data_IF_140213738786
#
_entry.id   IF_140213738786
#
_cell.length_a   1.000
_cell.length_b   1.000
_cell.length_c   1.000
_cell.angle_alpha   90.00
_cell.angle_beta   90.00
_cell.angle_gamma   90.00
#
_symmetry.space_group_name_H-M   'P 1'
#
loop_
_entity.id
_entity.type
_entity.pdbx_description
1 polymer ?
#
# COMPACT_ATOMS: atom_id res chain seq x y z
N UNK A 1 -14.24 93.07 -26.59
CA UNK A 1 -13.05 92.71 -28.37
C UNK A 1 -13.53 91.13 -28.09
N UNK A 2 -14.85 90.37 -28.77
CA UNK A 2 -15.61 90.98 -29.61
C UNK A 2 -16.51 89.91 -30.27
N UNK A 3 -17.74 89.97 -30.54
CA UNK A 3 -18.56 89.57 -30.71
C UNK A 3 -18.95 88.77 -32.29
N UNK A 4 -17.99 89.32 -32.79
CA UNK A 4 -17.98 89.33 -34.57
C UNK A 4 -17.38 87.99 -35.34
N UNK A 5 -16.99 87.19 -34.71
CA UNK A 5 -16.16 85.66 -34.48
C UNK A 5 -17.08 84.85 -34.53
N UNK A 6 -17.96 84.50 -34.07
CA UNK A 6 -18.98 83.73 -33.68
C UNK A 6 -20.35 83.87 -34.74
N UNK A 7 -20.84 84.67 -35.77
CA UNK A 7 -21.57 84.76 -36.73
C UNK A 7 -21.13 83.84 -38.19
N UNK A 8 -19.84 84.12 -38.52
CA UNK A 8 -19.59 83.36 -39.82
C UNK A 8 -19.47 81.51 -39.74
N UNK A 9 -19.33 81.50 -38.72
CA UNK A 9 -19.12 79.72 -38.49
C UNK A 9 -20.21 79.19 -38.88
N UNK A 10 -21.80 79.96 -38.56
CA UNK A 10 -22.91 79.17 -39.06
C UNK A 10 -23.30 79.11 -39.96
N UNK A 11 -23.23 79.58 -41.21
CA UNK A 11 -23.49 79.71 -42.64
C UNK A 11 -22.92 78.94 -43.49
N UNK A 12 -21.69 78.15 -42.90
CA UNK A 12 -20.81 77.62 -43.71
C UNK A 12 -21.17 75.80 -43.19
N UNK A 13 -21.92 75.32 -42.58
CA UNK A 13 -22.55 73.81 -41.74
C UNK A 13 -23.64 73.70 -42.39
N UNK A 14 -24.92 74.22 -43.23
CA UNK A 14 -25.99 74.19 -43.66
C UNK A 14 -25.90 73.72 -44.98
N UNK A 15 -24.73 73.65 -45.78
CA UNK A 15 -25.15 73.62 -47.09
C UNK A 15 -24.51 71.63 -47.57
N UNK A 16 -23.93 71.20 -46.52
CA UNK A 16 -23.26 70.07 -46.81
C UNK A 16 -24.71 68.60 -46.24
N UNK A 17 -25.88 69.42 -45.97
CA UNK A 17 -26.70 67.80 -45.49
C UNK A 17 -27.44 67.47 -46.66
N UNK A 18 -27.42 67.45 -47.74
CA UNK A 18 -28.37 67.10 -48.86
C UNK A 18 -28.13 66.59 -50.33
N UNK A 19 -26.54 65.72 -49.93
CA UNK A 19 -26.51 65.34 -51.06
C UNK A 19 -25.94 63.53 -50.26
N UNK A 20 -26.43 63.03 -49.71
CA UNK A 20 -26.51 61.41 -49.20
C UNK A 20 -27.72 60.44 -49.21
N UNK A 21 -28.61 61.12 -50.28
CA UNK A 21 -30.10 60.11 -50.21
C UNK A 21 -29.37 59.13 -51.57
N UNK A 22 -28.90 58.03 -51.74
CA UNK A 22 -29.13 57.17 -52.98
C UNK A 22 -27.62 56.02 -52.80
N UNK A 23 -27.66 55.55 -51.85
CA UNK A 23 -27.04 54.29 -51.98
C UNK A 23 -27.21 53.28 -50.87
N UNK A 24 -28.49 52.69 -51.39
CA UNK A 24 -29.17 51.30 -50.30
C UNK A 24 -28.31 50.32 -51.25
N UNK A 25 -27.00 50.38 -50.71
CA UNK A 25 -26.09 49.16 -50.12
C UNK A 25 -27.02 47.82 -49.81
N UNK A 26 -27.25 46.78 -50.42
CA UNK A 26 -27.41 45.60 -50.24
C UNK A 26 -26.82 45.16 -49.07
N UNK A 27 -26.86 45.13 -47.94
CA UNK A 27 -26.13 44.08 -46.72
C UNK A 27 -26.74 42.83 -47.42
N UNK A 28 -25.83 42.56 -48.58
CA UNK A 28 -25.37 41.17 -48.67
C UNK A 28 -24.72 40.24 -47.53
N UNK A 29 -25.69 39.77 -46.69
CA UNK A 29 -25.28 39.14 -45.19
C UNK A 29 -24.33 38.14 -46.20
N UNK A 30 -22.69 38.61 -45.80
CA UNK A 30 -21.95 38.02 -45.71
C UNK A 30 -21.64 36.83 -44.73
N UNK A 31 -22.44 35.57 -45.03
CA UNK A 31 -22.18 34.15 -44.60
C UNK A 31 -20.48 34.10 -44.32
N UNK A 32 -19.84 34.44 -43.28
CA UNK A 32 -18.53 34.31 -42.98
C UNK A 32 -18.32 32.64 -43.53
N UNK A 33 -17.43 32.51 -44.02
CA UNK A 33 -16.98 30.69 -44.43
C UNK A 33 -17.00 30.11 -43.20
N UNK A 34 -17.84 29.02 -43.21
CA UNK A 34 -17.92 28.21 -42.07
C UNK A 34 -16.57 27.44 -42.01
N UNK A 35 -16.58 28.29 -40.67
CA UNK A 35 -14.74 27.05 -40.27
C UNK A 35 -14.68 25.68 -40.43
N UNK A 36 -14.15 25.28 -40.98
CA UNK A 36 -13.82 23.97 -40.33
C UNK A 36 -13.16 23.17 -39.08
N UNK A 37 -13.89 22.47 -38.44
CA UNK A 37 -13.66 22.24 -37.17
C UNK A 37 -13.08 20.47 -36.68
N UNK A 38 -12.54 20.02 -36.25
CA UNK A 38 -12.23 18.91 -36.16
C UNK A 38 -13.21 18.55 -34.92
N UNK A 39 -14.17 17.51 -35.12
CA UNK A 39 -15.22 16.72 -34.23
C UNK A 39 -14.80 15.48 -33.68
N UNK A 40 -15.22 14.97 -32.96
CA UNK A 40 -15.17 13.37 -32.10
C UNK A 40 -17.08 13.39 -31.95
N UNK A 41 -17.01 12.15 -32.07
CA UNK A 41 -18.11 11.88 -31.10
C UNK A 41 -18.09 11.12 -29.88
N UNK A 42 -18.92 11.31 -28.73
CA UNK A 42 -18.21 10.89 -27.12
C UNK A 42 -18.79 9.53 -27.07
N UNK A 43 -17.76 9.06 -26.61
CA UNK A 43 -17.68 7.17 -26.63
C UNK A 43 -17.89 7.35 -25.02
N UNK A 44 -18.36 6.53 -24.65
CA UNK A 44 -18.60 5.57 -23.46
C UNK A 44 -17.87 4.50 -23.45
N UNK A 45 -16.46 4.14 -22.10
CA UNK A 45 -15.94 3.22 -21.84
C UNK A 45 -15.68 3.02 -20.65
N UNK A 46 -15.71 1.55 -20.24
CA UNK A 46 -14.97 1.12 -18.87
C UNK A 46 -13.54 1.83 -18.56
N UNK A 47 -13.74 2.61 -17.61
CA UNK A 47 -12.27 3.12 -17.37
C UNK A 47 -11.61 2.67 -15.96
N UNK A 48 -10.49 2.09 -15.94
CA UNK A 48 -9.95 1.48 -14.61
C UNK A 48 -9.64 2.83 -13.83
N UNK A 49 -9.21 3.13 -12.48
CA UNK A 49 -9.10 3.76 -11.43
C UNK A 49 -7.25 3.51 -11.54
N UNK A 50 -6.74 4.62 -12.28
CA UNK A 50 -5.81 4.20 -12.80
C UNK A 50 -5.09 5.75 -11.85
N UNK A 51 -4.95 5.36 -10.28
CA UNK A 51 -3.66 6.91 -10.01
C UNK A 51 -3.25 6.27 -9.06
N UNK A 52 -1.94 6.43 -9.20
CA UNK A 52 -0.80 6.03 -8.28
C UNK A 52 -0.63 7.27 -7.41
N UNK A 53 0.19 6.26 -6.48
CA UNK A 53 0.20 7.01 -4.99
C UNK A 53 1.48 6.68 -4.42
N UNK A 54 2.47 7.90 -3.47
CA UNK A 54 3.75 7.85 -3.31
C UNK A 54 3.49 6.50 -2.22
N UNK A 55 4.40 6.27 -1.95
CA UNK A 55 4.41 4.93 -0.46
C UNK A 55 5.73 4.64 -0.19
N UNK A 56 5.98 4.21 0.82
CA UNK A 56 7.44 3.23 1.02
C UNK A 56 6.90 2.12 1.79
N UNK A 57 8.06 1.25 1.64
CA UNK A 57 8.22 -0.14 2.11
C UNK A 57 8.28 -0.70 3.50
N UNK A 58 8.30 -1.23 4.43
CA UNK A 58 8.45 -1.58 5.55
C UNK A 58 8.36 -2.92 5.86
N UNK A 59 9.05 -3.34 6.67
CA UNK A 59 9.37 -4.79 7.26
C UNK A 59 7.68 -4.67 8.03
N UNK A 60 7.39 -6.06 7.80
CA UNK A 60 6.09 -6.34 8.56
C UNK A 60 6.27 -6.86 10.02
N UNK A 61 7.73 -7.13 10.59
CA UNK A 61 8.44 -6.93 11.76
C UNK A 61 9.52 -6.17 11.91
N UNK A 62 9.99 -5.18 12.69
CA UNK A 62 11.48 -4.83 12.67
C UNK A 62 11.74 -4.81 14.90
N UNK A 63 12.15 -5.49 15.12
CA UNK A 63 12.80 -5.61 16.29
C UNK A 63 14.22 -5.24 16.24
N UNK A 64 14.71 -4.33 17.64
CA UNK A 64 16.33 -3.72 18.20
C UNK A 64 16.26 -5.39 19.13
N UNK A 65 17.08 -5.94 18.24
CA UNK A 65 18.09 -7.30 19.53
C UNK A 65 18.48 -6.40 20.71
N UNK A 66 18.33 -6.35 21.51
CA UNK A 66 18.74 -6.21 22.93
C UNK A 66 19.52 -7.16 23.75
N UNK A 67 21.25 -6.85 24.77
CA UNK A 67 21.68 -7.52 25.63
C UNK A 67 20.52 -7.65 26.60
N UNK A 68 20.43 -8.55 27.21
CA UNK A 68 18.89 -8.24 28.75
C UNK A 68 19.89 -8.50 29.95
N UNK A 69 21.57 -8.94 29.53
CA UNK A 69 22.52 -8.55 31.14
C UNK A 69 23.36 -8.16 30.46
N UNK A 70 24.44 -7.92 31.50
CA UNK A 70 25.59 -7.15 30.75
C UNK A 70 26.91 -7.78 31.03
N UNK A 71 27.92 -7.22 30.50
CA UNK A 71 29.11 -8.42 29.83
C UNK A 71 29.82 -8.05 28.71
N UNK A 72 31.32 -9.12 28.50
CA UNK A 72 31.86 -8.38 27.69
C UNK A 72 31.14 -9.70 26.46
N UNK A 73 31.05 -8.84 24.85
CA UNK A 73 31.07 -9.59 24.33
C UNK A 73 31.66 -10.49 23.42
N UNK A 74 31.89 -11.68 23.71
CA UNK A 74 32.81 -12.55 23.42
C UNK A 74 32.79 -13.34 22.15
N UNK A 75 31.75 -13.27 21.10
CA UNK A 75 31.60 -13.71 19.78
C UNK A 75 30.16 -13.48 18.81
N UNK A 76 29.97 -13.00 17.75
CA UNK A 76 29.45 -12.51 16.96
C UNK A 76 29.11 -14.41 16.16
N UNK A 77 27.48 -14.52 15.81
CA UNK A 77 27.39 -15.74 15.49
C UNK A 77 26.59 -15.74 14.16
N UNK A 78 26.39 -14.63 13.54
CA UNK A 78 25.89 -14.60 12.10
C UNK A 78 26.58 -13.62 11.16
N UNK A 79 26.05 -13.47 9.69
CA UNK A 79 26.50 -12.49 8.92
C UNK A 79 25.54 -11.51 8.81
N UNK A 80 26.43 -10.61 8.78
CA UNK A 80 25.29 -9.26 8.50
C UNK A 80 24.58 -9.46 7.46
N UNK A 81 23.69 -9.03 7.20
CA UNK A 81 22.62 -9.20 5.72
C UNK A 81 22.02 -10.24 5.59
N UNK A 82 22.40 -11.67 6.73
CA UNK A 82 22.23 -12.53 6.31
C UNK A 82 20.47 -12.83 6.62
N UNK A 83 19.76 -13.62 6.51
CA UNK A 83 18.66 -13.79 6.95
C UNK A 83 19.18 -15.24 8.13
N UNK A 84 18.40 -14.68 9.25
CA UNK A 84 18.43 -16.10 10.54
C UNK A 84 16.65 -16.49 10.93
N UNK A 85 16.66 -17.69 11.43
CA UNK A 85 15.45 -18.07 11.90
C UNK A 85 15.53 -17.83 13.35
N UNK A 86 14.03 -17.87 13.63
CA UNK A 86 13.66 -17.49 15.13
C UNK A 86 14.49 -18.41 16.20
N UNK A 87 14.95 -18.05 17.14
CA UNK A 87 15.59 -18.86 18.12
C UNK A 87 17.27 -19.18 17.87
N UNK A 88 17.60 -18.75 16.94
CA UNK A 88 19.22 -19.05 16.46
C UNK A 88 20.12 -18.09 17.12
N UNK A 89 20.90 -18.61 18.09
CA UNK A 89 21.92 -18.01 18.64
C UNK A 89 22.48 -16.68 17.58
N UNK A 90 22.72 -15.61 18.42
CA UNK A 90 22.94 -14.22 17.58
C UNK A 90 24.50 -13.84 18.20
N UNK A 91 24.31 -13.87 19.43
CA UNK A 91 25.87 -13.12 20.00
C UNK A 91 25.92 -14.34 21.31
N UNK A 92 26.85 -14.21 21.84
CA UNK A 92 27.63 -14.61 22.53
C UNK A 92 28.03 -13.94 23.90
N UNK A 93 27.77 -13.60 25.38
CA UNK A 93 28.25 -12.47 26.64
C UNK A 93 29.16 -13.69 27.25
N UNK A 94 30.08 -13.01 27.53
CA UNK A 94 30.75 -13.79 29.16
C UNK A 94 30.27 -14.46 29.85
N UNK A 95 29.71 -15.14 30.05
CA UNK A 95 29.07 -16.50 30.73
C UNK A 95 29.50 -16.70 32.14
N UNK A 96 31.27 -16.96 32.62
CA UNK A 96 31.44 -17.04 33.53
C UNK A 96 31.53 -16.68 34.83
N UNK A 97 30.70 -15.61 34.89
CA UNK A 97 29.89 -14.89 36.44
C UNK A 97 28.12 -15.40 36.61
N UNK A 98 27.40 -15.86 35.51
CA UNK A 98 26.42 -16.54 35.57
C UNK A 98 26.24 -17.27 35.60
N UNK A 99 27.13 -18.45 35.26
CA UNK A 99 27.63 -20.22 35.36
C UNK A 99 28.13 -20.58 36.83
N UNK A 100 28.84 -19.06 37.30
CA UNK A 100 29.00 -19.53 38.76
C UNK A 100 28.11 -19.39 39.65
N UNK A 101 27.18 -18.33 39.19
CA UNK A 101 26.02 -17.56 40.24
C UNK A 101 24.75 -18.67 40.13
N UNK A 102 24.68 -19.68 38.65
CA UNK A 102 23.85 -20.78 38.95
C UNK A 102 24.37 -22.00 39.54
N UNK A 103 25.59 -22.15 39.57
CA UNK A 103 25.94 -23.39 40.51
C UNK A 103 26.45 -23.09 42.08
N UNK A 104 26.50 -22.13 42.55
CA UNK A 104 25.95 -21.23 43.81
C UNK A 104 24.66 -21.75 44.23
N UNK A 105 23.95 -21.25 43.44
CA UNK A 105 22.14 -21.22 43.74
C UNK A 105 21.56 -22.66 43.38
N UNK A 106 22.42 -23.66 42.47
CA UNK A 106 22.27 -25.14 42.87
C UNK A 106 22.80 -26.05 44.41
N UNK A 107 23.77 -25.10 44.71
CA UNK A 107 24.36 -25.56 45.85
C UNK A 107 23.55 -25.53 46.82
N UNK A 108 22.73 -24.15 47.04
CA UNK A 108 21.62 -23.73 48.26
C UNK A 108 20.45 -24.65 47.72
N UNK A 109 19.83 -24.78 46.62
CA UNK A 109 18.90 -25.59 46.91
C UNK A 109 19.15 -27.15 47.42
N UNK A 110 20.32 -27.96 46.71
CA UNK A 110 20.69 -29.25 47.18
C UNK A 110 20.90 -28.98 49.17
N UNK A 111 21.48 -27.74 49.57
CA UNK A 111 21.21 -28.04 51.15
C UNK A 111 19.67 -27.97 51.68
N UNK A 112 19.22 -27.21 51.06
CA UNK A 112 17.38 -26.73 51.42
C UNK A 112 16.97 -28.34 51.16
N UNK A 113 16.77 -29.20 50.35
CA UNK A 113 16.76 -30.01 49.80
C UNK A 113 17.26 -31.27 50.92
N UNK A 114 18.40 -31.13 51.41
CA UNK A 114 18.90 -31.88 52.26
C UNK A 114 18.47 -31.80 53.80
N UNK A 115 17.58 -30.37 54.14
CA UNK A 115 17.22 -29.90 55.15
C UNK A 115 16.13 -30.52 55.59
N UNK A 116 15.16 -30.69 54.37
CA UNK A 116 14.39 -30.61 54.31
C UNK A 116 13.67 -32.64 54.51
N UNK A 117 14.69 -32.97 53.47
CA UNK A 117 15.02 -34.77 53.83
C UNK A 117 14.64 -34.82 55.47
N UNK A 118 16.03 -34.30 56.01
CA UNK A 118 16.32 -34.24 57.54
C UNK A 118 14.87 -34.09 58.51
N UNK A 119 13.87 -32.96 58.28
CA UNK A 119 13.02 -32.62 59.06
C UNK A 119 12.01 -33.31 58.92
N UNK A 120 11.76 -34.09 57.40
CA UNK A 120 10.82 -34.99 56.93
C UNK A 120 11.02 -36.28 58.02
N UNK A 121 12.08 -36.46 57.37
CA UNK A 121 12.40 -38.22 58.65
C UNK A 121 12.20 -37.62 60.36
N UNK A 122 11.92 -36.54 60.65
CA UNK A 122 11.74 -36.17 62.12
C UNK A 122 10.25 -36.05 62.52
N UNK A 123 9.24 -35.33 61.08
CA UNK A 123 8.17 -35.00 61.33
C UNK A 123 7.48 -36.50 61.05
N UNK A 124 7.81 -37.34 60.27
CA UNK A 124 7.51 -38.22 59.80
C UNK A 124 7.51 -39.58 61.55
N UNK A 125 8.90 -40.02 61.79
CA UNK A 125 8.95 -40.12 63.31
C UNK A 125 8.23 -39.80 64.26
N UNK A 126 7.84 -38.23 64.53
CA UNK A 126 6.88 -37.83 65.70
C UNK A 126 5.92 -38.12 65.19
N UNK A 127 5.17 -38.35 64.55
CA UNK A 127 3.94 -38.50 63.72
C UNK A 127 3.35 -39.97 64.17
N UNK A 128 4.34 -40.71 64.17
CA UNK A 128 4.00 -42.20 64.20
C UNK A 128 4.15 -42.48 66.19
N UNK A 129 4.95 -41.96 66.86
CA UNK A 129 5.27 -42.05 68.09
C UNK A 129 4.38 -41.36 68.80
N UNK A 130 3.48 -40.54 68.38
CA UNK A 130 2.10 -39.87 68.96
C UNK A 130 1.36 -40.47 68.54
N UNK A 131 0.68 -41.09 67.69
CA UNK A 131 -0.32 -42.59 67.33
C UNK A 131 -0.23 -43.69 68.37
N UNK A 132 1.35 -43.82 69.07
CA UNK A 132 1.35 -44.21 70.01
C UNK A 132 1.86 -43.61 71.37
N UNK A 133 1.20 -42.54 71.35
CA UNK A 133 1.15 -42.23 73.07
C UNK A 133 2.58 -41.74 73.24
N UNK A 134 3.46 -42.08 72.75
CA UNK A 134 5.13 -42.10 73.53
C UNK A 134 5.24 -40.61 73.53
N UNK A 135 4.97 -39.71 72.43
CA UNK A 135 5.34 -37.59 72.52
C UNK A 135 3.90 -36.93 72.84
N UNK A 136 4.16 -35.79 73.14
CA UNK A 136 3.07 -34.90 73.39
C UNK A 136 2.99 -34.38 71.94
N UNK A 137 1.58 -34.14 71.96
CA UNK A 137 0.98 -32.64 70.88
C UNK A 137 2.48 -31.84 70.27
N UNK A 138 2.56 -31.36 71.67
CA UNK A 138 3.70 -29.65 71.24
C UNK A 138 4.78 -30.83 70.44
N UNK A 139 5.46 -31.84 70.69
CA UNK A 139 6.74 -32.10 69.95
C UNK A 139 6.26 -32.67 68.39
N UNK A 140 5.17 -32.64 68.47
CA UNK A 140 4.68 -32.86 67.15
C UNK A 140 4.88 -32.08 66.48
N UNK A 141 3.84 -30.77 66.77
CA UNK A 141 3.31 -29.68 65.91
C UNK A 141 4.83 -28.85 65.85
N UNK A 142 6.23 -29.14 66.95
CA UNK A 142 7.20 -28.46 66.49
C UNK A 142 7.93 -29.12 65.44
N UNK A 143 7.45 -30.11 65.00
CA UNK A 143 8.38 -31.25 63.97
C UNK A 143 7.50 -31.04 62.63
N UNK A 144 6.62 -30.52 62.39
CA UNK A 144 5.63 -30.34 61.84
C UNK A 144 6.02 -28.82 61.50
N UNK A 145 6.08 -27.76 61.79
CA UNK A 145 6.03 -26.35 61.76
C UNK A 145 7.77 -26.35 61.29
N UNK A 146 8.89 -27.03 61.71
CA UNK A 146 9.88 -27.41 61.45
C UNK A 146 10.07 -27.96 59.64
N UNK A 147 9.45 -29.13 59.73
CA UNK A 147 9.01 -29.49 58.15
C UNK A 147 8.49 -28.52 57.23
N UNK A 148 7.37 -28.07 57.32
CA UNK A 148 6.83 -26.97 56.58
C UNK A 148 7.58 -25.53 56.33
N UNK A 149 8.71 -24.97 56.94
CA UNK A 149 9.60 -24.39 57.24
C UNK A 149 10.38 -24.37 55.83
N UNK A 150 11.19 -26.17 56.38
CA UNK A 150 11.78 -26.56 55.59
C UNK A 150 11.19 -26.26 54.18
N UNK A 151 10.40 -27.19 53.76
CA UNK A 151 9.85 -27.03 52.59
C UNK A 151 9.40 -25.86 51.78
N UNK A 152 9.00 -25.00 52.78
CA UNK A 152 9.06 -23.30 52.49
C UNK A 152 10.26 -23.02 52.11
N UNK A 153 11.16 -23.41 52.46
CA UNK A 153 12.97 -23.03 51.95
C UNK A 153 13.37 -23.73 50.77
N UNK A 154 12.88 -24.89 50.31
CA UNK A 154 13.31 -25.31 49.24
C UNK A 154 12.75 -24.67 47.99
N UNK A 155 11.90 -23.77 48.01
CA UNK A 155 10.78 -23.02 47.15
C UNK A 155 11.48 -21.89 47.37
N UNK A 156 11.80 -21.58 48.19
CA UNK A 156 12.85 -19.88 48.05
C UNK A 156 14.22 -20.51 46.97
N UNK A 157 14.65 -21.26 47.57
CA UNK A 157 15.77 -21.94 46.76
C UNK A 157 15.79 -22.42 45.54
N UNK A 158 14.47 -23.36 45.20
CA UNK A 158 14.00 -23.76 43.50
C UNK A 158 13.88 -21.88 42.71
N UNK A 159 13.53 -20.96 43.29
CA UNK A 159 13.66 -19.75 42.53
C UNK A 159 14.28 -19.01 42.70
N UNK A 160 15.73 -19.52 43.35
CA UNK A 160 16.64 -18.93 42.90
C UNK A 160 17.46 -19.27 42.26
N UNK A 161 17.34 -20.26 41.66
CA UNK A 161 17.94 -21.40 41.07
C UNK A 161 17.22 -20.82 39.67
N UNK A 162 15.84 -20.82 39.04
CA UNK A 162 14.98 -20.34 38.16
C UNK A 162 15.90 -18.83 37.84
N UNK A 163 16.05 -18.15 38.69
CA UNK A 163 16.36 -16.76 38.31
C UNK A 163 18.01 -16.75 38.15
N UNK A 164 18.87 -17.38 38.28
CA UNK A 164 20.30 -17.69 38.11
C UNK A 164 20.30 -18.05 36.57
N UNK A 165 19.42 -19.54 36.41
CA UNK A 165 19.25 -19.72 35.14
C UNK A 165 19.47 -19.17 33.83
N UNK A 166 17.80 -17.64 34.49
CA UNK A 166 17.48 -17.05 33.78
C UNK A 166 18.40 -15.81 32.95
N UNK A 167 19.58 -15.04 34.06
CA UNK A 167 20.69 -14.65 34.02
C UNK A 167 21.61 -15.20 32.91
N UNK A 168 22.01 -16.84 33.44
CA UNK A 168 22.69 -17.28 32.81
C UNK A 168 22.02 -17.48 30.69
N UNK A 169 20.85 -17.67 30.89
CA UNK A 169 20.47 -18.24 29.11
C UNK A 169 20.44 -16.67 28.67
N UNK A 170 19.91 -15.72 29.34
CA UNK A 170 20.60 -14.36 28.12
C UNK A 170 21.64 -14.03 27.99
N UNK A 171 22.82 -14.85 28.50
CA UNK A 171 23.85 -14.59 28.27
C UNK A 171 24.15 -14.97 26.67
N UNK A 172 23.13 -15.99 26.05
CA UNK A 172 23.02 -16.44 24.90
C UNK A 172 21.95 -15.46 24.07
N UNK A 173 22.04 -14.50 23.50
CA UNK A 173 21.02 -13.67 22.58
C UNK A 173 20.62 -14.55 21.35
N UNK A 174 19.34 -14.60 21.44
CA UNK A 174 19.04 -15.20 20.53
C UNK A 174 18.07 -14.52 19.43
N UNK A 175 17.78 -15.08 18.62
CA UNK A 175 16.82 -14.34 17.20
C UNK A 175 15.44 -14.36 18.00
N UNK A 176 14.92 -13.10 18.10
CA UNK A 176 13.73 -12.93 18.48
C UNK A 176 12.16 -13.01 17.39
N UNK A 177 12.76 -12.97 15.69
CA UNK A 177 11.97 -13.11 14.99
C UNK A 177 12.55 -13.80 13.83
N UNK A 178 11.94 -14.43 12.59
CA UNK A 178 12.99 -14.99 11.63
C UNK A 178 12.88 -13.51 10.96
N UNK A 179 14.38 -12.99 10.19
CA UNK A 179 14.65 -12.18 9.53
C UNK A 179 15.66 -12.04 9.05
N UNK A 180 15.99 -10.92 8.61
CA UNK A 180 17.32 -10.39 8.11
C UNK A 180 18.04 -9.40 9.02
N UNK A 181 18.97 -9.80 8.97
CA UNK A 181 19.97 -9.09 10.17
C UNK A 181 20.85 -7.58 9.96
N UNK A 182 20.35 -6.75 10.57
CA UNK A 182 20.69 -5.65 10.37
C UNK A 182 22.79 -5.74 10.62
N UNK A 183 23.18 -4.27 10.79
CA UNK A 183 24.56 -4.09 10.79
C UNK A 183 24.76 -4.41 12.45
N UNK A 184 25.74 -4.63 12.97
CA UNK A 184 26.25 -4.68 14.31
C UNK A 184 25.87 -3.51 15.03
N UNK A 185 25.64 -2.95 16.11
CA UNK A 185 25.64 -1.88 16.82
C UNK A 185 26.70 -1.77 18.16
N UNK A 186 27.34 -3.17 18.33
CA UNK A 186 28.86 -3.03 19.02
C UNK A 186 29.25 -4.05 18.38
N UNK A 187 30.64 -4.30 18.35
CA UNK A 187 31.73 -4.57 17.55
C UNK A 187 32.07 -5.95 19.45
N UNK A 188 32.31 -7.30 19.14
CA UNK A 188 32.86 -7.96 19.82
C UNK A 188 34.32 -7.62 21.37
N UNK A 189 33.96 -7.94 21.19
CA UNK A 189 34.86 -7.07 22.66
C UNK A 189 34.41 -6.20 23.62
N UNK A 190 33.26 -5.60 23.24
CA UNK A 190 32.93 -4.86 23.73
C UNK A 190 32.10 -4.20 24.88
N UNK A 191 32.29 -4.06 26.05
CA UNK A 191 31.51 -3.98 27.23
C UNK A 191 29.84 -3.91 27.22
N UNK A 192 28.98 -4.77 27.06
CA UNK A 192 27.29 -4.17 26.77
C UNK A 192 26.52 -4.12 28.00
N UNK A 193 25.79 -3.06 28.08
CA UNK A 193 24.18 -3.03 29.15
C UNK A 193 23.34 -3.54 29.01
N UNK A 194 22.16 -3.95 29.86
CA UNK A 194 20.95 -3.74 29.63
C UNK A 194 20.37 -2.46 29.38
N UNK A 195 20.69 -1.45 30.00
CA UNK A 195 20.27 -0.04 29.71
C UNK A 195 21.35 0.37 29.01
N UNK A 196 20.63 1.67 28.56
CA UNK A 196 21.43 2.18 27.67
C UNK A 196 21.74 2.18 25.70
N UNK A 197 22.92 3.08 25.21
CA UNK A 197 22.49 2.63 24.07
C UNK A 197 23.63 1.26 23.80
N UNK A 198 24.62 1.38 24.84
CA UNK A 198 25.16 -0.06 24.64
C UNK A 198 24.69 -1.62 24.85
N UNK A 199 23.36 -0.92 24.80
CA UNK A 199 22.52 -2.59 25.48
C UNK A 199 22.14 -3.01 23.62
N UNK A 200 22.22 -2.14 22.91
CA UNK A 200 21.38 -2.34 21.60
C UNK A 200 22.56 -3.33 20.83
N UNK A 201 22.52 -4.38 20.25
CA UNK A 201 23.50 -5.43 19.56
C UNK A 201 22.91 -5.23 18.31
N UNK A 202 21.74 -5.73 17.62
CA UNK A 202 21.71 -5.18 16.20
C UNK A 202 19.93 -5.20 16.16
N UNK A 203 19.39 -4.77 14.92
CA UNK A 203 18.22 -4.68 14.70
C UNK A 203 17.99 -6.05 13.26
N UNK A 204 16.36 -6.51 13.37
CA UNK A 204 16.25 -7.50 12.75
C UNK A 204 14.91 -6.89 11.85
N UNK A 205 15.02 -7.02 10.84
CA UNK A 205 13.55 -7.00 9.68
C UNK A 205 13.30 -8.42 9.18
N UNK A 206 11.73 -8.31 9.48
CA UNK A 206 11.11 -9.57 9.05
C UNK A 206 10.69 -9.07 7.44
N UNK A 207 11.35 -9.30 6.77
CA UNK A 207 11.05 -8.77 4.84
C UNK A 207 10.23 -9.74 4.03
N UNK A 208 9.85 -10.43 4.95
CA UNK A 208 8.61 -11.44 3.79
C UNK A 208 7.82 -11.69 5.29
N UNK A 209 6.32 -11.53 4.80
CA UNK A 209 5.45 -10.43 3.97
C UNK A 209 6.39 -9.32 4.25
N UNK A 210 6.31 -8.34 3.27
CA UNK A 210 6.23 -6.88 3.38
C UNK A 210 5.27 -5.75 3.16
N UNK A 211 5.26 -4.72 4.18
CA UNK A 211 4.08 -4.02 4.16
C UNK A 211 4.56 -2.20 3.60
N UNK A 212 3.57 -2.35 2.58
CA UNK A 212 3.85 -0.74 1.74
C UNK A 212 3.02 0.06 2.80
N UNK A 213 2.82 0.48 2.87
CA UNK A 213 1.93 2.20 3.49
C UNK A 213 2.07 3.17 2.47
N UNK A 214 1.15 4.08 2.32
CA UNK A 214 0.78 5.06 1.29
C UNK A 214 -0.57 5.83 2.00
N UNK A 215 -0.69 6.64 1.53
CA UNK A 215 -1.76 7.58 1.46
C UNK A 215 -2.57 7.78 0.35
N UNK A 216 -3.73 7.98 0.90
CA UNK A 216 -4.95 8.30 -0.03
C UNK A 216 -5.44 9.46 -0.21
N UNK A 217 -5.46 10.75 -0.52
CA UNK A 217 -6.42 11.94 -0.27
C UNK A 217 -7.99 11.67 -0.02
N UNK A 218 -8.40 11.97 1.05
CA UNK A 218 -9.72 12.14 1.39
C UNK A 218 -10.59 12.43 0.37
N UNK A 219 -10.63 13.24 -0.46
CA UNK A 219 -11.37 13.76 -1.41
C UNK A 219 -11.41 12.50 -2.69
N UNK A 220 -10.35 11.53 -3.14
CA UNK A 220 -10.36 10.93 -4.03
C UNK A 220 -10.75 9.40 -2.71
N UNK A 221 -10.78 9.64 -1.61
CA UNK A 221 -11.60 8.06 -0.76
C UNK A 221 -13.41 8.40 -1.10
N UNK A 222 -13.63 9.62 -0.90
CA UNK A 222 -15.00 10.26 -1.33
C UNK A 222 -15.26 9.78 -2.01
N UNK A 223 -14.79 9.71 -3.13
CA UNK A 223 -14.89 9.60 -4.67
C UNK A 223 -15.32 8.51 -5.03
N UNK A 224 -14.34 7.41 -4.76
CA UNK A 224 -14.31 5.67 -4.50
C UNK A 224 -15.52 5.35 -4.38
N UNK A 225 -15.84 5.49 -2.59
CA UNK A 225 -17.15 5.84 -1.97
C UNK A 225 -18.58 5.88 -2.06
N UNK A 226 -18.56 7.41 -3.04
CA UNK A 226 -19.78 7.80 -3.40
C UNK A 226 -19.70 6.95 -4.97
N UNK A 227 -18.81 6.59 -5.57
CA UNK A 227 -19.32 6.19 -6.59
C UNK A 227 -19.34 4.79 -7.14
N UNK A 228 -19.03 4.26 -6.14
CA UNK A 228 -19.61 2.49 -5.53
C UNK A 228 -20.49 2.87 -5.03
N UNK A 229 -21.07 3.89 -3.88
CA UNK A 229 -22.76 3.41 -3.22
C UNK A 229 -23.54 3.75 -4.84
N UNK A 230 -23.06 4.71 -5.82
CA UNK A 230 -23.65 5.30 -6.56
C UNK A 230 -24.03 4.55 -7.59
N UNK A 231 -23.10 2.74 -7.91
CA UNK A 231 -22.99 1.98 -8.93
C UNK A 231 -22.57 2.80 -10.52
N UNK A 232 -21.34 3.84 -10.29
CA UNK A 232 -20.79 4.76 -11.17
C UNK A 232 -19.20 3.75 -11.10
N UNK A 233 -19.10 3.54 -9.89
CA UNK A 233 -17.50 2.47 -9.69
C UNK A 233 -17.84 0.72 -9.08
N UNK A 234 -17.69 0.20 -9.99
CA UNK A 234 -17.44 -1.14 -9.66
C UNK A 234 -16.04 -1.54 -9.28
N UNK A 235 -16.25 -2.11 -7.97
CA UNK A 235 -14.98 -3.23 -7.87
C UNK A 235 -14.99 -4.89 -7.97
N UNK A 236 -13.41 -4.65 -8.85
CA UNK A 236 -13.20 -5.96 -9.32
C UNK A 236 -14.62 -6.56 -10.30
N UNK A 237 -14.49 -8.23 -10.55
CA UNK A 237 -15.52 -8.73 -11.22
C UNK A 237 -17.07 -8.93 -11.09
N UNK A 238 -17.68 -8.02 -10.18
CA UNK A 238 -18.72 -8.21 -9.30
C UNK A 238 -20.19 -7.54 -10.42
N UNK A 239 -20.83 -8.12 -10.99
CA UNK A 239 -22.25 -8.03 -11.76
C UNK A 239 -23.25 -7.32 -10.72
N UNK A 240 -23.04 -7.12 -9.70
CA UNK A 240 -24.03 -6.62 -8.13
C UNK A 240 -23.14 -5.74 -7.68
N UNK A 241 -23.53 -4.25 -8.03
CA UNK A 241 -23.98 -2.89 -6.80
C UNK A 241 -25.53 -3.08 -6.20
N UNK A 242 -25.24 -3.66 -4.95
CA UNK A 242 -26.44 -3.05 -4.38
C UNK A 242 -25.37 -2.09 -3.44
N UNK A 243 -26.48 -1.10 -3.00
CA UNK A 243 -26.44 0.28 -2.63
C UNK A 243 -25.88 -0.51 -0.94
N UNK A 244 -24.29 -0.47 -0.44
CA UNK A 244 -23.38 -1.24 0.44
C UNK A 244 -23.40 0.01 1.61
N UNK A 245 -23.98 -0.31 3.22
CA UNK A 245 -23.11 0.89 3.85
C UNK A 245 -21.70 1.11 3.99
N UNK A 246 -21.22 2.37 4.42
CA UNK A 246 -19.64 2.56 4.33
C UNK A 246 -18.86 1.69 5.85
N UNK A 247 -19.16 1.67 6.19
CA UNK A 247 -18.86 0.65 7.36
C UNK A 247 -18.58 -0.77 6.76
N UNK A 248 -20.22 -1.25 6.00
CA UNK A 248 -19.96 -2.93 5.63
C UNK A 248 -18.65 -2.49 4.37
N UNK A 249 -19.08 -1.33 3.47
CA UNK A 249 -17.76 -1.33 2.68
C UNK A 249 -16.29 -1.43 2.96
N UNK A 250 -15.94 -0.98 4.10
CA UNK A 250 -14.65 -1.24 4.86
C UNK A 250 -14.39 -2.55 5.20
N UNK A 251 -15.48 -3.26 5.42
CA UNK A 251 -15.23 -4.87 5.95
C UNK A 251 -15.34 -5.90 4.79
N UNK A 252 -15.77 -5.53 3.54
CA UNK A 252 -16.07 -5.83 2.57
C UNK A 252 -14.39 -5.95 1.63
N UNK A 253 -13.81 -4.74 1.67
CA UNK A 253 -12.69 -4.17 0.74
C UNK A 253 -11.59 -4.89 1.86
N UNK A 254 -11.83 -5.16 3.28
CA UNK A 254 -10.65 -5.89 3.97
C UNK A 254 -10.96 -7.63 3.46
N UNK A 255 -12.01 -8.31 3.19
CA UNK A 255 -12.65 -9.57 3.59
C UNK A 255 -12.82 -10.26 2.22
N UNK A 256 -13.36 -9.48 1.18
CA UNK A 256 -13.56 -10.04 -0.18
C UNK A 256 -13.82 -9.25 -1.46
N UNK A 257 -13.18 -8.05 -0.95
CA UNK A 257 -12.71 -7.00 -2.55
C UNK A 257 -11.98 -7.40 -2.96
N UNK A 258 -11.70 -7.23 -4.31
CA UNK A 258 -10.57 -8.32 -5.45
C UNK A 258 -10.14 -6.53 -5.83
N UNK A 259 -10.49 -5.56 -4.87
CA UNK A 259 -9.11 -4.41 -4.60
C UNK A 259 -7.59 -5.17 -4.40
N UNK A 260 -6.95 -5.07 -5.05
CA UNK A 260 -5.17 -4.88 -4.74
C UNK A 260 -4.19 -3.97 -4.96
N UNK A 261 -3.41 -4.17 -4.67
CA UNK A 261 -2.30 -3.14 -4.93
C UNK A 261 -1.07 -3.53 -6.14
N UNK A 262 -0.69 -2.89 -6.79
CA UNK A 262 0.53 -2.92 -7.33
C UNK A 262 1.85 -1.99 -7.10
N UNK A 263 2.36 -2.51 -6.95
CA UNK A 263 3.79 -1.98 -6.29
C UNK A 263 4.82 -1.22 -7.60
N UNK A 264 4.75 -0.25 -8.02
CA UNK A 264 5.41 0.29 -9.17
C UNK A 264 7.41 0.55 -8.74
N UNK A 265 8.23 0.00 -9.11
CA UNK A 265 9.43 0.28 -8.68
C UNK A 265 9.97 1.73 -9.09
N UNK A 266 11.23 1.92 -8.92
CA UNK A 266 11.96 3.16 -8.94
C UNK A 266 12.40 3.09 -10.58
N UNK A 267 12.65 1.70 -11.33
CA UNK A 267 12.61 1.48 -12.38
C UNK A 267 11.69 1.73 -13.59
N UNK A 268 10.23 1.83 -12.96
CA UNK A 268 9.19 1.78 -13.85
C UNK A 268 8.37 0.51 -13.92
N UNK A 269 9.19 -0.53 -13.55
CA UNK A 269 8.47 -1.64 -13.61
C UNK A 269 7.44 -2.33 -12.39
N UNK A 270 6.74 -2.51 -12.81
CA UNK A 270 5.39 -3.32 -11.80
C UNK A 270 6.06 -4.20 -10.93
N UNK A 271 6.46 -4.54 -9.73
CA UNK A 271 6.63 -5.90 -8.52
C UNK A 271 5.53 -6.90 -9.33
N UNK A 272 5.84 -8.09 -9.57
CA UNK A 272 5.21 -9.30 -9.79
C UNK A 272 4.24 -9.92 -9.02
N UNK A 273 4.51 -9.34 -7.44
CA UNK A 273 3.45 -9.80 -6.25
C UNK A 273 2.33 -8.94 -6.51
N UNK A 274 0.95 -9.29 -6.17
CA UNK A 274 0.40 -8.06 -5.98
C UNK A 274 0.35 -7.96 -4.69
N UNK A 275 -0.49 -6.93 -3.87
CA UNK A 275 -0.85 -6.19 -2.32
C UNK A 275 -1.86 -6.70 -2.13
N UNK A 276 -2.16 -7.27 -1.52
CA UNK A 276 -3.34 -7.48 -0.27
C UNK A 276 -3.69 -5.70 0.59
N UNK A 277 -4.78 -4.87 0.14
CA UNK A 277 -5.24 -4.04 1.49
C UNK A 277 -5.37 -4.70 2.94
N UNK A 278 -4.58 -4.88 3.94
CA UNK A 278 -4.82 -5.13 5.37
C UNK A 278 -5.28 -3.88 6.31
N UNK A 279 -4.89 -2.69 5.56
CA UNK A 279 -5.12 -1.82 6.90
C UNK A 279 -6.10 -0.39 6.08
N UNK A 280 -7.33 0.27 6.56
CA UNK A 280 -6.87 1.25 6.32
C UNK A 280 -7.73 2.02 7.98
N UNK A 281 -6.84 3.23 7.48
CA UNK A 281 -6.71 4.09 9.04
C UNK A 281 -8.58 4.59 9.29
N UNK A 282 -9.10 4.62 10.36
CA UNK A 282 -10.56 5.53 10.50
C UNK A 282 -10.58 6.68 10.63
N UNK A 283 -9.36 7.57 11.09
CA UNK A 283 -9.11 8.89 10.88
C UNK A 283 -8.89 9.61 9.86
N UNK A 284 -9.13 10.38 9.43
CA UNK A 284 -8.11 11.08 8.17
C UNK A 284 -7.14 12.47 8.93
N UNK A 285 -5.69 11.88 8.51
CA UNK A 285 -4.51 13.07 9.40
C UNK A 285 -5.45 14.39 8.57
N UNK A 286 -5.69 15.05 9.62
CA UNK A 286 -6.03 16.65 9.28
C UNK A 286 -4.96 17.57 8.85
N UNK A 287 -3.37 17.24 8.87
CA UNK A 287 -2.69 18.28 8.07
C UNK A 287 -2.38 17.76 7.06
N UNK A 288 -2.48 16.77 6.24
CA UNK A 288 -2.55 16.29 5.06
C UNK A 288 -3.83 15.91 4.09
N UNK A 289 -4.95 16.08 4.32
CA UNK A 289 -6.24 15.92 4.36
C UNK A 289 -6.39 14.24 3.62
N UNK A 290 -5.87 13.01 4.49
CA UNK A 290 -5.31 12.35 3.68
C UNK A 290 -5.32 10.78 4.78
N UNK A 291 -5.85 9.61 4.16
CA UNK A 291 -6.28 8.64 4.49
C UNK A 291 -4.57 7.53 4.72
N UNK A 292 -4.60 7.53 5.72
CA UNK A 292 -3.26 5.94 6.23
C UNK A 292 -3.73 5.01 5.25
N UNK A 293 -3.21 3.79 4.50
CA UNK A 293 -3.32 2.64 4.39
C UNK A 293 -1.80 1.96 4.07
N UNK A 294 -2.54 0.38 4.80
CA UNK A 294 -1.07 -0.20 4.12
C UNK A 294 -1.37 -1.57 3.33
N UNK A 295 -1.06 -1.76 3.01
CA UNK A 295 -0.56 -3.58 1.66
C UNK A 295 0.05 -3.99 2.15
N UNK A 296 0.04 -5.58 1.99
CA UNK A 296 0.91 -6.36 2.23
C UNK A 296 1.46 -7.35 1.04
N UNK A 297 2.59 -7.07 0.95
CA UNK A 297 2.79 -8.23 -0.48
C UNK A 297 3.89 -9.07 0.19
N UNK A 298 3.80 -10.42 -0.57
CA UNK A 298 4.28 -11.17 -0.46
C UNK A 298 6.07 -11.00 -0.94
N UNK A 299 6.99 -11.53 -0.29
CA UNK A 299 8.09 -11.42 -0.58
C UNK A 299 9.38 -11.84 -0.99
N UNK A 300 9.34 -13.42 -2.21
CA UNK A 300 9.93 -14.22 -1.58
C UNK A 300 11.23 -14.20 -1.51
N UNK A 301 11.93 -14.76 -0.74
CA UNK A 301 13.65 -14.98 -0.20
C UNK A 301 14.19 -14.44 -1.62
N UNK A 302 14.53 -15.22 -2.49
CA UNK A 302 15.61 -14.74 -3.62
C UNK A 302 14.80 -13.14 -4.51
N UNK A 303 13.68 -13.08 -4.14
CA UNK A 303 13.43 -11.13 -4.66
C UNK A 303 13.27 -10.68 -4.15
N UNK A 304 14.73 -9.93 -3.94
CA UNK A 304 15.03 -8.97 -3.34
C UNK A 304 14.47 -7.14 -3.76
N UNK A 305 13.98 -7.36 -5.19
CA UNK A 305 13.57 -6.08 -5.86
C UNK A 305 12.91 -4.99 -4.91
N UNK A 306 11.96 -5.72 -3.75
CA UNK A 306 11.23 -4.61 -2.88
C UNK A 306 11.95 -4.83 -1.40
N UNK A 307 12.59 -3.75 -0.82
CA UNK A 307 13.09 -3.75 0.07
C UNK A 307 12.79 -2.55 1.31
N UNK A 308 12.89 -3.07 2.21
CA UNK A 308 12.40 -2.31 3.29
C UNK A 308 12.73 -1.04 3.71
N UNK A 309 12.19 0.21 3.62
CA UNK A 309 12.86 1.64 3.95
C UNK A 309 12.48 2.12 2.28
N UNK A 310 12.53 1.12 1.08
CA UNK A 310 12.76 1.46 -0.07
C UNK A 310 11.22 2.69 -0.20
N UNK A 311 11.30 3.43 -1.10
CA UNK A 311 9.96 4.54 -1.49
C UNK A 311 9.44 4.35 -3.43
N UNK A 312 8.80 3.63 -3.31
CA UNK A 312 7.73 2.79 -4.47
C UNK A 312 6.50 3.84 -4.81
N UNK A 313 6.03 3.94 -5.83
CA UNK A 313 4.40 4.34 -6.24
C UNK A 313 3.64 2.79 -6.13
N UNK A 314 2.60 3.18 -5.90
CA UNK A 314 1.56 1.95 -5.80
C UNK A 314 0.23 2.57 -6.85
N UNK A 315 -0.05 1.62 -6.74
CA UNK A 315 -1.57 1.68 -8.28
C UNK A 315 -2.48 0.69 -7.10
N UNK A 316 -3.84 1.65 -7.21
CA UNK A 316 -5.19 0.49 -6.65
C UNK A 316 -5.34 -0.06 -8.04
N UNK A 317 -5.56 -1.46 -7.87
CA UNK A 317 -6.37 -1.85 -8.84
C UNK A 317 -7.56 -2.57 -8.77
N UNK A 318 -8.71 -2.93 -9.68
CA UNK A 318 -10.18 -3.55 -9.21
C UNK A 318 -11.25 -2.75 -8.86
N UNK A 319 -10.65 -1.21 -9.36
CA UNK A 319 -11.68 -0.15 -9.51
C UNK A 319 -12.20 0.24 -10.44
N UNK A 320 -13.31 0.27 -11.41
CA UNK A 320 -13.62 0.52 -12.67
C UNK A 320 -14.74 1.37 -12.15
N UNK A 321 -14.79 2.53 -13.34
CA UNK A 321 -15.94 3.64 -13.36
C UNK A 321 -16.45 2.89 -14.91
N UNK A 322 -17.63 2.68 -14.37
CA UNK A 322 -18.29 1.83 -15.23
C UNK A 322 -19.15 3.44 -16.29
N UNK A 323 -19.25 3.01 -17.98
CA UNK A 323 -19.79 3.93 -18.54
C UNK A 323 -19.76 5.56 -18.96
N UNK A 324 -17.66 4.91 -18.10
CA UNK A 324 -17.57 6.68 -18.44
C UNK A 324 -17.20 7.22 -19.68
N UNK A 325 -17.69 8.96 -19.58
CA UNK A 325 -17.86 9.72 -20.41
C UNK A 325 -16.53 10.57 -20.90
N UNK A 326 -15.62 9.56 -21.89
CA UNK A 326 -14.24 10.03 -22.13
C UNK A 326 -14.06 11.51 -23.48
N UNK A 327 -13.34 12.53 -22.98
CA UNK A 327 -13.09 13.24 -23.52
C UNK A 327 -11.81 13.78 -23.89
N UNK A 328 -11.04 14.13 -24.69
CA UNK A 328 -9.55 14.86 -25.08
C UNK A 328 -9.64 16.01 -24.03
N UNK A 329 -8.90 16.32 -23.31
CA UNK A 329 -8.40 17.64 -22.65
C UNK A 329 -8.56 18.78 -23.72
N UNK A 330 -7.84 18.93 -24.68
CA UNK A 330 -8.12 19.42 -25.99
C UNK A 330 -9.80 20.46 -26.48
N UNK A 331 -10.85 19.23 -26.01
CA UNK A 331 -12.01 19.33 -26.07
C UNK A 331 -12.74 20.08 -25.15
N UNK A 332 -12.25 20.51 -23.73
CA UNK A 332 -12.66 21.32 -23.00
C UNK A 332 -11.64 22.17 -22.76
N UNK A 333 -12.80 23.72 -22.39
CA UNK A 333 -12.21 25.13 -22.26
C UNK A 333 -12.05 25.14 -20.78
N UNK A 334 -11.67 25.38 -20.11
CA UNK A 334 -11.86 26.02 -19.11
C UNK A 334 -11.61 27.46 -18.44
N UNK A 335 -12.80 28.33 -17.95
CA UNK A 335 -13.22 29.33 -18.02
C UNK A 335 -13.45 29.76 -16.58
N UNK A 336 -13.03 30.97 -16.16
CA UNK A 336 -13.58 31.62 -14.78
C UNK A 336 -15.01 31.07 -14.40
N UNK A 337 -15.82 30.71 -14.97
CA UNK A 337 -17.26 30.47 -14.99
C UNK A 337 -17.40 29.08 -14.74
N UNK A 338 -16.02 28.42 -15.07
CA UNK A 338 -16.07 26.56 -15.08
C UNK A 338 -15.57 25.97 -16.49
N UNK A 339 -15.89 24.87 -16.72
CA UNK A 339 -15.22 23.98 -17.77
C UNK A 339 -16.69 24.40 -19.06
N UNK A 340 -16.50 24.13 -20.08
CA UNK A 340 -17.51 24.52 -21.07
C UNK A 340 -16.68 23.08 -22.21
N UNK A 341 -17.42 22.64 -23.23
CA UNK A 341 -16.99 22.13 -24.17
C UNK A 341 -18.50 22.48 -25.58
N UNK A 342 -17.82 22.48 -27.13
CA UNK A 342 -18.76 23.38 -27.66
C UNK A 342 -19.28 21.33 -28.38
N UNK A 343 -20.65 21.64 -28.52
CA UNK A 343 -21.36 20.18 -29.02
C UNK A 343 -22.65 20.80 -30.12
N UNK A 344 -21.63 20.14 -31.94
CA UNK A 344 -22.36 20.38 -32.56
C UNK A 344 -23.99 19.62 -32.83
N UNK A 345 -24.68 20.38 -33.24
CA UNK A 345 -26.16 19.78 -33.84
C UNK A 345 -26.15 19.78 -35.11
N UNK A 346 -27.30 18.98 -35.00
CA UNK A 346 -27.67 18.09 -36.52
C UNK A 346 -27.67 19.34 -37.89
N UNK A 347 -27.42 20.63 -37.26
CA UNK A 347 -27.69 21.78 -37.82
C UNK A 347 -26.43 22.53 -38.65
N UNK A 348 -25.22 21.58 -38.00
CA UNK A 348 -23.53 21.90 -37.77
C UNK A 348 -23.65 22.89 -37.13
N UNK A 349 -24.48 23.74 -35.81
CA UNK A 349 -23.86 24.82 -35.41
C UNK A 349 -23.71 24.53 -34.09
N UNK A 350 -22.60 25.26 -33.52
CA UNK A 350 -21.96 24.91 -32.34
C UNK A 350 -22.78 25.64 -31.07
N UNK A 351 -22.69 24.93 -30.11
CA UNK A 351 -23.27 25.33 -28.95
C UNK A 351 -22.64 25.15 -27.86
N UNK A 352 -22.45 26.50 -26.93
CA UNK A 352 -21.49 26.10 -25.71
C UNK A 352 -22.44 25.31 -24.21
N UNK A 353 -21.49 24.53 -24.09
CA UNK A 353 -22.69 23.43 -23.33
C UNK A 353 -21.11 23.71 -21.94
N UNK A 354 -21.97 23.93 -20.47
CA UNK A 354 -21.01 23.58 -19.36
C UNK A 354 -20.64 21.94 -19.11
N UNK A 355 -19.72 21.80 -18.39
CA UNK A 355 -19.55 20.17 -18.38
C UNK A 355 -19.02 20.39 -17.01
N UNK A 356 -19.24 19.01 -16.28
CA UNK A 356 -18.46 18.94 -14.93
C UNK A 356 -17.82 17.49 -15.32
N UNK A 357 -16.34 17.79 -14.84
CA UNK A 357 -15.58 16.63 -15.04
C UNK A 357 -14.33 16.54 -14.12
N UNK A 358 -13.65 15.72 -14.27
CA UNK A 358 -12.17 15.68 -13.91
C UNK A 358 -10.96 15.39 -15.28
N UNK A 359 -9.64 15.71 -14.83
CA UNK A 359 -8.67 15.23 -15.99
C UNK A 359 -7.96 14.28 -15.03
N UNK A 360 -7.92 13.22 -16.31
CA UNK A 360 -6.92 11.78 -15.29
C UNK A 360 -6.69 11.64 -16.84
N UNK A 361 -4.98 11.13 -16.36
CA UNK A 361 -4.42 11.11 -17.38
C UNK A 361 -4.46 11.45 -18.97
N UNK A 362 -4.57 12.87 -19.11
CA UNK A 362 -4.70 13.78 -20.24
C UNK A 362 -6.09 14.02 -20.76
N UNK A 363 -7.07 12.75 -20.13
CA UNK A 363 -8.61 13.02 -20.88
C UNK A 363 -9.10 13.39 -19.36
N UNK A 364 -10.57 14.30 -19.70
CA UNK A 364 -11.43 14.49 -18.50
C UNK A 364 -12.65 13.15 -18.72
N UNK A 365 -13.20 12.79 -17.83
CA UNK A 365 -14.16 12.05 -17.22
C UNK A 365 -15.22 12.98 -17.20
N UNK A 366 -15.69 13.10 -17.72
CA UNK A 366 -17.39 14.02 -17.66
C UNK A 366 -19.03 13.16 -16.81
N UNK A 367 -19.04 13.85 -15.68
CA UNK A 367 -20.15 13.13 -15.10
C UNK A 367 -20.99 14.23 -15.42
N UNK A 368 -21.12 14.99 -16.02
CA UNK A 368 -22.55 15.87 -16.21
C UNK A 368 -22.40 16.80 -17.66
N UNK A 369 -23.48 17.27 -18.02
CA UNK A 369 -23.23 18.24 -19.09
C UNK A 369 -23.10 17.64 -20.91
N UNK A 370 -22.69 16.13 -21.05
CA UNK A 370 -22.77 15.23 -22.46
C UNK A 370 -23.63 14.05 -22.33
N UNK A 371 -23.39 13.89 -23.61
CA UNK A 371 -24.17 12.18 -23.75
C UNK A 371 -23.82 11.18 -24.40
N UNK A 372 -24.11 10.03 -24.57
CA UNK A 372 -23.31 8.77 -25.70
C UNK A 372 -23.82 9.50 -27.42
N UNK A 373 -22.85 9.59 -28.00
CA UNK A 373 -23.24 9.75 -29.18
C UNK A 373 -23.27 11.14 -29.55
N UNK A 374 -23.28 12.35 -28.83
CA UNK A 374 -22.98 13.44 -29.39
C UNK A 374 -21.64 13.73 -29.70
N UNK A 375 -21.96 15.06 -31.17
CA UNK A 375 -20.45 15.59 -31.58
C UNK A 375 -20.16 16.61 -30.89
N UNK A 376 -18.75 16.97 -30.06
CA UNK A 376 -17.96 17.51 -29.80
C UNK A 376 -16.85 18.13 -30.50
N UNK A 377 -16.76 18.90 -30.62
CA UNK A 377 -15.28 19.80 -31.09
C UNK A 377 -14.06 19.62 -30.33
N UNK A 378 -13.41 18.68 -31.35
CA UNK A 378 -12.01 18.60 -30.48
C UNK A 378 -10.63 19.47 -30.45
N UNK A 379 -10.81 20.49 -31.45
CA UNK A 379 -9.46 21.04 -31.19
C UNK A 379 -9.93 22.45 -31.86
N UNK A 380 -9.61 23.58 -31.33
CA UNK A 380 -9.91 25.10 -32.21
C UNK A 380 -11.01 26.10 -31.22
N UNK A 381 -11.37 25.71 -29.94
CA UNK A 381 -12.19 26.00 -29.07
C UNK A 381 -12.32 27.52 -29.15
N UNK A 382 -11.06 27.91 -28.79
CA UNK A 382 -10.80 29.52 -28.24
C UNK A 382 -11.68 30.55 -30.04
N UNK A 383 -11.40 30.05 -31.51
CA UNK A 383 -11.71 30.53 -31.98
C UNK A 383 -13.60 30.78 -32.32
N UNK A 384 -14.31 29.83 -31.44
CA UNK A 384 -15.76 29.42 -31.41
C UNK A 384 -16.43 30.34 -30.75
N UNK A 385 -17.60 30.84 -31.55
CA UNK A 385 -18.38 31.59 -30.87
C UNK A 385 -19.86 30.40 -30.64
N UNK A 386 -20.70 30.65 -29.94
CA UNK A 386 -21.74 29.77 -29.98
C UNK A 386 -22.86 30.41 -31.09
N UNK A 387 -23.92 29.60 -31.38
CA UNK A 387 -24.40 30.07 -32.78
C UNK A 387 -23.69 29.87 -33.93
N UNK A 388 -22.48 29.79 -34.47
CA UNK A 388 -21.61 29.82 -35.82
C UNK A 388 -22.54 28.38 -36.58
N UNK A 389 -22.10 28.78 -37.38
CA UNK A 389 -22.08 27.38 -38.46
C UNK A 389 -20.54 26.96 -38.83
N UNK A 390 -20.27 25.58 -38.46
CA UNK A 390 -19.24 24.79 -38.97
C UNK A 390 -18.88 23.78 -40.10
N UNK A 391 -18.08 23.75 -40.55
CA UNK A 391 -18.05 22.36 -41.58
C UNK A 391 -17.26 21.30 -40.46
N UNK A 392 -18.22 20.87 -40.32
CA UNK A 392 -17.30 19.14 -39.03
C UNK A 392 -16.85 18.27 -40.27
N UNK A 393 -15.81 18.24 -39.18
CA UNK A 393 -14.29 17.01 -39.90
C UNK A 393 -14.78 15.90 -39.03
N UNK A 394 -15.22 15.12 -39.00
CA UNK A 394 -14.99 14.21 -37.89
C UNK A 394 -13.94 13.10 -38.03
N UNK A 395 -13.49 12.96 -36.87
CA UNK A 395 -12.12 12.44 -36.42
C UNK A 395 -12.82 10.98 -35.55
N UNK A 396 -12.57 9.58 -35.81
CA UNK A 396 -12.19 8.49 -35.43
C UNK A 396 -11.70 9.21 -33.37
N UNK A 397 -12.35 9.13 -32.29
CA UNK A 397 -11.80 9.36 -31.42
C UNK A 397 -11.23 7.07 -30.84
N UNK A 398 -10.03 7.81 -30.57
CA UNK A 398 -9.50 6.28 -30.75
C UNK A 398 -8.91 6.57 -28.45
N UNK A 399 -9.82 5.63 -27.99
CA UNK A 399 -10.00 5.36 -26.45
C UNK A 399 -8.44 5.49 -26.35
N UNK A 400 -7.73 5.48 -25.07
CA UNK A 400 -6.35 5.35 -24.56
C UNK A 400 -6.02 3.76 -24.42
N UNK A 401 -5.41 2.90 -24.29
CA UNK A 401 -4.66 1.03 -24.02
C UNK A 401 -5.68 0.74 -22.95
N UNK A 402 -4.90 1.47 -22.12
CA UNK A 402 -6.01 1.62 -20.42
C UNK A 402 -7.71 1.87 -20.14
N UNK A 403 -8.40 1.81 -21.64
CA UNK A 403 -9.48 1.99 -21.45
C UNK A 403 -10.27 0.45 -22.51
N UNK A 404 -9.32 -0.06 -23.32
CA UNK A 404 -9.93 -0.67 -24.24
C UNK A 404 -9.19 -2.40 -23.43
N UNK A 405 -8.63 -2.47 -22.50
CA UNK A 405 -8.45 -3.73 -21.95
C UNK A 405 -9.63 -4.16 -20.73
N UNK A 406 -10.96 -3.23 -21.01
CA UNK A 406 -11.79 -3.35 -20.10
C UNK A 406 -13.01 -3.37 -20.85
N UNK A 407 -13.16 -3.57 -22.42
CA UNK A 407 -14.09 -4.17 -23.19
C UNK A 407 -14.23 -5.82 -22.91
N UNK A 408 -15.69 -6.34 -22.29
CA UNK A 408 -16.11 -7.46 -22.82
C UNK A 408 -16.11 -7.90 -23.99
N UNK A 409 -14.86 -9.31 -24.37
CA UNK A 409 -15.04 -9.51 -25.31
C UNK A 409 -16.93 -10.08 -25.82
N UNK A 410 -16.99 -9.31 -27.14
CA UNK A 410 -18.07 -9.30 -27.56
C UNK A 410 -18.40 -10.82 -28.16
N UNK A 411 -19.17 -11.61 -27.78
CA UNK A 411 -19.63 -12.83 -28.14
C UNK A 411 -19.91 -12.87 -29.62
N UNK A 412 -18.97 -13.17 -30.41
CA UNK A 412 -19.26 -13.19 -32.00
C UNK A 412 -18.26 -14.28 -32.07
N UNK A 413 -19.13 -15.33 -31.85
CA UNK A 413 -19.42 -17.03 -32.42
C UNK A 413 -18.62 -16.97 -34.14
N UNK A 414 -17.13 -17.09 -34.00
CA UNK A 414 -16.84 -17.60 -34.88
C UNK A 414 -15.62 -18.79 -34.44
N UNK A 415 -15.89 -19.75 -34.61
CA UNK A 415 -14.95 -21.39 -34.63
C UNK A 415 -13.54 -21.03 -34.93
N UNK A 416 -13.19 -20.91 -33.81
CA UNK A 416 -11.03 -21.55 -34.56
C UNK A 416 -11.16 -22.86 -34.46
N UNK A 417 -11.64 -23.63 -35.49
CA UNK A 417 -11.18 -24.77 -36.05
C UNK A 417 -10.30 -24.39 -37.15
N UNK A 418 -8.82 -24.86 -37.24
CA UNK A 418 -7.77 -25.39 -38.30
C UNK A 418 -6.86 -24.02 -37.47
N UNK A 419 -5.87 -24.99 -37.31
CA UNK A 419 -4.28 -24.18 -37.09
C UNK A 419 -3.61 -25.69 -36.17
N UNK A 420 -4.19 -26.82 -36.44
CA UNK A 420 -3.34 -27.97 -36.28
C UNK A 420 -2.82 -28.22 -37.35
N UNK A 421 -1.22 -28.25 -37.99
CA UNK A 421 -1.05 -28.97 -38.88
C UNK A 421 0.11 -27.95 -39.26
N UNK A 422 1.06 -28.32 -39.02
CA UNK A 422 2.93 -28.50 -39.78
C UNK A 422 3.55 -28.29 -38.24
N UNK A 423 4.03 -29.07 -38.06
CA UNK A 423 5.62 -29.71 -36.87
C UNK A 423 6.12 -30.85 -38.05
N UNK A 424 6.77 -30.72 -38.74
CA UNK A 424 7.82 -31.14 -39.56
C UNK A 424 8.28 -32.05 -38.68
N UNK A 425 8.72 -33.61 -39.25
CA UNK A 425 9.96 -34.38 -38.31
C UNK A 425 10.98 -34.51 -38.93
N UNK A 426 12.00 -33.98 -38.51
CA UNK A 426 13.39 -34.57 -39.09
C UNK A 426 14.24 -33.94 -37.86
N UNK A 427 14.87 -34.89 -36.43
CA UNK A 427 15.78 -34.78 -36.57
C UNK A 427 16.08 -36.19 -35.08
N UNK A 428 16.24 -37.21 -35.43
CA UNK A 428 16.47 -38.24 -34.27
C UNK A 428 17.74 -37.93 -33.78
N UNK A 429 18.17 -38.44 -32.58
CA UNK A 429 19.54 -38.43 -31.60
C UNK A 429 20.22 -39.87 -31.87
N UNK A 430 21.44 -39.55 -32.17
CA UNK A 430 22.58 -40.42 -32.15
C UNK A 430 22.88 -40.55 -30.66
N UNK A 431 22.53 -42.02 -29.72
CA UNK A 431 23.11 -42.74 -28.56
C UNK A 431 24.34 -42.99 -28.74
N UNK A 432 25.48 -42.64 -27.85
CA UNK A 432 26.54 -43.32 -28.00
C UNK A 432 26.90 -43.28 -26.57
N UNK A 433 27.78 -44.60 -26.11
CA UNK A 433 27.33 -45.34 -24.60
C UNK A 433 28.82 -44.24 -23.60
N UNK A 434 28.44 -44.70 -22.82
CA UNK A 434 29.72 -44.74 -21.70
C UNK A 434 30.89 -45.85 -21.97
N UNK A 435 31.50 -45.36 -21.51
CA UNK A 435 32.43 -46.49 -20.94
C UNK A 435 32.16 -45.92 -18.66
N UNK A 436 32.47 -46.55 -18.04
CA UNK A 436 33.08 -46.86 -16.72
C UNK A 436 34.73 -47.07 -16.51
N UNK A 437 34.97 -46.41 -15.69
CA UNK A 437 36.22 -46.50 -15.61
C UNK A 437 36.35 -46.60 -13.43
N UNK A 438 36.68 -47.13 -12.88
CA UNK A 438 36.87 -47.82 -11.47
C UNK A 438 38.50 -47.10 -11.28
N UNK A 439 38.25 -47.03 -10.07
CA UNK A 439 39.86 -47.00 -8.96
C UNK A 439 40.53 -45.80 -8.94
N UNK A 440 40.81 -45.72 -7.49
CA UNK A 440 41.67 -45.83 -6.61
C UNK A 440 43.18 -44.77 -6.22
N UNK A 441 42.47 -44.24 -4.74
CA UNK A 441 43.55 -43.91 -4.22
C UNK A 441 42.88 -42.75 -3.18
#
# INVERSE_FOLDING_TARGET
MNNAVKIVCFTLLGAAVLSCSACKGKQAGGQMPAQTVNAIEVVQADLPWDIEYPAQVAGSLQVNVRAQVGGILQSRLFDEGAYVKEGTQLFQIDDKEYKAALERARGSLAQAEAQERSTQREYNRMKKLLADKAVSQKNYDDALSAYETAQANVQVAKAGVTTAKINFDYTKVKAPISGIMGKEAQSVGSLVSPTGESGLLTTMVQANPLWVNFSMPGSQFAKLASGYMSGQIVLGDEKKSSAVDPAEYRKMAAEKAPLYVEAILANGKVYAQKGKIIFFDSTENTQTSSLAMRAEFANPKNDRQLMPGQFVRVRLVGAVYKNAILVPSSAVLNTPEGMLTYVVDSNNTVAARPVKGELQNNMYIISEGLKHGEKIVSNGLIKLKPGMQVTVNLQKFTLPASAQTAQPASQDGRSVASLEATIDKSVAPDAQALPNDQQGK
#
